data_IF_535481388567
#
_entry.id   IF_535481388567
#
_cell.length_a   1.000
_cell.length_b   1.000
_cell.length_c   1.000
_cell.angle_alpha   90.00
_cell.angle_beta   90.00
_cell.angle_gamma   90.00
#
_symmetry.space_group_name_H-M   'P 1'
#
loop_
_entity.id
_entity.type
_entity.pdbx_description
1 polymer ?
#
# COMPACT_ATOMS: atom_id res chain seq x y z
N UNK A 1 -75.73 24.09 -1.94
CA UNK A 1 -74.28 24.75 -1.26
C UNK A 1 -75.00 24.47 0.47
N UNK A 2 -74.51 23.57 1.38
CA UNK A 2 -75.27 24.06 2.78
C UNK A 2 -73.80 25.23 3.76
N UNK A 3 -74.45 25.58 4.43
CA UNK A 3 -73.55 26.48 5.38
C UNK A 3 -73.77 26.93 6.75
N UNK A 4 -72.98 26.89 7.72
CA UNK A 4 -73.40 27.14 9.36
C UNK A 4 -72.70 28.61 9.48
N UNK A 5 -73.34 29.16 10.25
CA UNK A 5 -73.00 31.02 10.86
C UNK A 5 -72.84 30.47 12.33
N UNK A 6 -72.55 31.79 12.61
CA UNK A 6 -72.35 32.02 14.01
C UNK A 6 -73.69 32.79 14.43
N UNK A 7 -74.52 32.36 13.99
CA UNK A 7 -75.95 33.33 14.24
C UNK A 7 -76.81 32.15 14.81
N UNK A 8 -76.38 31.22 14.92
CA UNK A 8 -77.22 29.82 15.69
C UNK A 8 -77.91 28.96 14.04
N UNK A 9 -77.63 29.35 13.09
CA UNK A 9 -78.50 28.90 12.00
C UNK A 9 -77.11 28.13 11.22
N UNK A 10 -78.38 27.42 10.49
CA UNK A 10 -77.88 26.61 9.02
C UNK A 10 -78.44 27.14 7.54
N UNK A 11 -77.81 27.33 6.79
CA UNK A 11 -78.67 27.71 5.82
C UNK A 11 -77.93 26.84 4.44
N UNK A 12 -79.39 26.55 3.54
CA UNK A 12 -79.07 25.76 2.42
C UNK A 12 -79.10 26.53 1.08
N UNK A 13 -78.40 26.59 0.26
CA UNK A 13 -78.09 27.62 -1.22
C UNK A 13 -78.60 27.01 -2.64
N UNK A 14 -79.02 27.72 -3.70
CA UNK A 14 -78.94 26.84 -4.91
C UNK A 14 -78.13 27.62 -4.95
N UNK A 15 -76.56 26.94 -6.48
CA UNK A 15 -75.76 27.37 -6.36
C UNK A 15 -75.50 28.04 -7.89
N UNK A 16 -76.98 27.78 -8.42
CA UNK A 16 -77.25 28.52 -10.16
C UNK A 16 -77.52 29.62 -9.63
N UNK A 17 -78.41 29.74 -8.96
CA UNK A 17 -79.41 31.08 -8.56
C UNK A 17 -78.79 32.19 -7.71
N UNK A 18 -77.58 31.56 -6.84
CA UNK A 18 -77.15 32.57 -5.59
C UNK A 18 -78.41 32.76 -4.61
N UNK A 19 -79.84 32.09 -4.70
CA UNK A 19 -80.74 32.63 -3.87
C UNK A 19 -80.33 31.57 -2.43
N UNK A 20 -80.89 31.64 -1.33
CA UNK A 20 -81.30 31.12 -0.54
C UNK A 20 -82.48 30.84 -0.63
N UNK A 21 -82.70 28.95 -0.49
CA UNK A 21 -83.80 27.97 -0.29
C UNK A 21 -84.25 27.86 1.00
N UNK A 22 -83.47 27.40 2.00
CA UNK A 22 -84.56 26.96 3.15
C UNK A 22 -83.28 27.73 4.59
N UNK A 23 -83.71 28.00 5.73
CA UNK A 23 -82.80 28.60 7.00
C UNK A 23 -83.76 27.62 7.99
N UNK A 24 -82.57 26.88 8.48
CA UNK A 24 -82.41 26.04 9.49
C UNK A 24 -82.45 26.85 10.75
N UNK A 25 -83.50 27.18 12.05
CA UNK A 25 -82.92 27.32 13.13
C UNK A 25 -83.47 26.85 14.15
N UNK A 26 -82.43 26.37 15.15
CA UNK A 26 -82.49 25.16 16.24
C UNK A 26 -81.79 25.04 17.09
N UNK A 27 -80.57 25.49 16.77
CA UNK A 27 -79.08 25.66 17.69
C UNK A 27 -79.04 26.42 18.35
N UNK A 28 -78.55 26.74 19.35
CA UNK A 28 -78.58 28.21 20.66
C UNK A 28 -77.27 28.72 20.57
N UNK A 29 -76.62 28.22 19.91
CA UNK A 29 -75.18 28.69 19.82
C UNK A 29 -74.24 28.82 18.33
N UNK A 30 -72.79 29.17 18.37
CA UNK A 30 -72.53 29.30 16.75
C UNK A 30 -72.47 27.72 16.35
N UNK A 31 -72.75 27.47 14.85
CA UNK A 31 -72.79 26.35 14.40
C UNK A 31 -71.21 26.00 13.98
N UNK A 32 -70.70 25.19 14.39
CA UNK A 32 -69.30 25.24 14.12
C UNK A 32 -69.03 23.76 13.31
N UNK A 33 -69.95 22.76 13.18
CA UNK A 33 -69.51 21.77 12.41
C UNK A 33 -70.94 21.35 11.26
N UNK A 34 -70.71 20.92 10.14
CA UNK A 34 -71.74 20.19 9.32
C UNK A 34 -71.10 18.99 8.70
N UNK A 35 -71.88 17.94 8.29
CA UNK A 35 -71.45 16.62 7.52
C UNK A 35 -73.07 16.42 7.37
N UNK A 36 -72.48 15.62 5.85
CA UNK A 36 -73.80 15.01 4.85
C UNK A 36 -73.67 13.56 5.14
N UNK A 37 -74.99 13.08 5.22
CA UNK A 37 -75.12 11.90 5.01
C UNK A 37 -74.81 11.03 3.77
N UNK A 38 -74.04 10.02 3.50
CA UNK A 38 -74.05 9.34 2.53
C UNK A 38 -75.07 9.12 1.54
N UNK A 39 -74.80 9.30 -0.03
CA UNK A 39 -75.64 9.32 -0.74
C UNK A 39 -77.36 8.63 -1.14
N UNK A 40 -76.80 7.56 -0.48
CA UNK A 40 -77.60 6.16 -0.11
C UNK A 40 -79.46 6.99 1.10
N UNK A 41 -78.75 7.42 1.82
CA UNK A 41 -79.70 8.12 3.00
C UNK A 41 -80.73 8.95 2.50
N UNK A 42 -80.18 9.56 1.57
CA UNK A 42 -81.32 10.76 0.98
C UNK A 42 -81.38 11.67 2.05
N UNK A 43 -81.74 13.02 1.21
CA UNK A 43 -81.66 14.78 2.35
C UNK A 43 -81.10 15.36 3.61
N UNK A 44 -80.19 14.34 4.15
CA UNK A 44 -80.15 14.62 5.52
C UNK A 44 -78.86 14.95 5.58
N UNK A 45 -78.64 15.83 6.66
CA UNK A 45 -77.66 16.65 7.24
C UNK A 45 -77.61 16.34 8.70
N UNK A 46 -76.27 16.42 9.44
CA UNK A 46 -75.91 16.62 10.66
C UNK A 46 -75.38 17.77 11.24
N UNK A 47 -75.54 18.88 12.28
CA UNK A 47 -75.34 19.61 12.36
C UNK A 47 -74.68 19.71 14.10
N UNK A 48 -73.09 20.42 14.35
CA UNK A 48 -73.25 20.61 15.26
C UNK A 48 -72.67 21.59 16.55
N UNK A 49 -72.80 22.35 17.14
CA UNK A 49 -73.24 23.56 17.98
C UNK A 49 -71.95 23.52 19.37
N UNK A 50 -71.55 24.61 19.48
CA UNK A 50 -70.44 24.77 20.65
C UNK A 50 -71.06 24.89 22.27
N UNK A 51 -72.04 24.05 22.34
CA UNK A 51 -72.82 24.29 23.71
C UNK A 51 -72.26 22.61 24.15
N UNK A 52 -71.88 23.26 25.58
CA UNK A 52 -71.52 21.90 26.58
C UNK A 52 -72.43 20.72 27.14
N UNK A 53 -73.78 21.16 26.72
CA UNK A 53 -74.90 20.39 27.78
C UNK A 53 -76.47 19.65 26.65
N UNK A 54 -75.87 19.64 25.19
CA UNK A 54 -76.49 19.13 24.54
C UNK A 54 -75.88 18.24 22.93
N UNK A 55 -76.33 16.98 23.48
CA UNK A 55 -75.72 15.76 21.98
C UNK A 55 -76.63 16.05 21.09
N UNK A 56 -76.32 16.41 19.62
CA UNK A 56 -76.40 15.95 18.26
C UNK A 56 -77.86 16.17 18.22
N UNK A 57 -78.63 17.15 17.32
CA UNK A 57 -79.62 17.68 16.87
C UNK A 57 -80.05 16.68 15.46
N UNK A 58 -80.44 15.55 15.12
CA UNK A 58 -80.68 15.02 13.87
C UNK A 58 -82.42 15.63 12.94
N UNK A 59 -82.13 16.60 11.89
CA UNK A 59 -83.49 16.77 11.70
C UNK A 59 -83.67 15.91 10.35
N UNK A 60 -84.76 15.39 10.83
CA UNK A 60 -85.34 14.25 9.77
C UNK A 60 -86.61 14.58 9.48
N UNK A 61 -86.78 15.03 7.96
CA UNK A 61 -87.68 15.40 7.17
C UNK A 61 -89.14 14.19 7.23
N UNK A 62 -89.46 14.18 8.63
CA UNK A 62 -91.40 13.29 8.38
C UNK A 62 -91.94 13.04 9.77
N UNK A 63 -93.30 13.76 10.57
CA UNK A 63 -93.95 13.38 11.47
C UNK A 63 -95.49 12.89 10.94
N UNK A 64 -96.24 11.67 10.24
CA UNK A 64 -97.21 11.36 10.53
C UNK A 64 -97.78 9.93 11.44
N UNK A 65 -98.25 10.04 12.00
CA UNK A 65 -98.92 9.29 12.70
C UNK A 65 -99.31 7.55 12.40
N UNK A 66 -99.28 6.68 13.08
CA UNK A 66 -99.22 5.03 13.51
C UNK A 66 -100.55 5.26 12.87
N UNK A 67 -101.85 5.87 13.15
CA UNK A 67 -103.34 5.63 12.08
C UNK A 67 -103.00 5.55 10.60
N UNK A 68 -102.27 6.52 10.10
CA UNK A 68 -101.49 6.06 8.64
C UNK A 68 -101.15 4.54 8.39
N UNK A 69 -99.76 4.45 9.26
CA UNK A 69 -99.46 2.90 9.37
C UNK A 69 -100.40 1.77 9.47
N UNK A 70 -101.19 1.64 10.33
CA UNK A 70 -102.12 0.72 9.55
C UNK A 70 -103.28 0.80 8.80
N UNK A 71 -103.35 2.24 8.19
CA UNK A 71 -104.36 1.79 6.56
C UNK A 71 -103.95 1.59 5.67
N UNK A 72 -102.56 2.37 5.75
CA UNK A 72 -101.48 1.60 4.32
C UNK A 72 -101.21 0.23 4.84
N UNK A 73 -101.16 -0.92 5.56
CA UNK A 73 -100.77 -2.13 5.95
C UNK A 73 -101.61 -3.02 5.44
N UNK A 74 -103.26 -2.07 5.32
CA UNK A 74 -104.67 -2.86 5.63
C UNK A 74 -104.65 -2.63 4.10
N UNK A 75 -104.38 -1.44 3.19
CA UNK A 75 -104.56 -1.25 2.19
C UNK A 75 -103.67 -2.29 1.31
N UNK A 76 -102.20 -2.13 1.68
CA UNK A 76 -101.23 -2.98 0.95
C UNK A 76 -101.98 -4.49 1.30
N UNK A 77 -102.09 -5.02 2.46
CA UNK A 77 -102.98 -5.96 2.28
C UNK A 77 -104.09 -6.50 1.19
N UNK A 78 -105.04 -5.46 0.74
CA UNK A 78 -105.76 -5.84 0.29
C UNK A 78 -105.63 -5.82 -1.60
N UNK A 79 -104.30 -4.71 -1.56
CA UNK A 79 -103.37 -5.03 -2.55
C UNK A 79 -102.59 -6.16 -2.77
N UNK A 80 -102.02 -6.82 -1.92
CA UNK A 80 -101.30 -7.90 -2.12
C UNK A 80 -102.24 -9.38 -2.27
N UNK A 81 -103.78 -9.11 -1.65
CA UNK A 81 -104.88 -10.31 -1.83
C UNK A 81 -105.33 -9.83 -3.53
N UNK A 82 -104.74 -8.71 -4.30
CA UNK A 82 -105.72 -8.53 -5.67
C UNK A 82 -105.25 -9.53 -6.50
N UNK A 83 -105.80 -10.19 -7.34
CA UNK A 83 -105.78 -11.19 -8.60
C UNK A 83 -104.92 -10.90 -8.85
N UNK A 84 -104.64 -9.56 -9.08
CA UNK A 84 -103.33 -8.54 -10.27
C UNK A 84 -102.47 -9.04 -9.66
N UNK A 85 -102.12 -8.37 -8.04
CA UNK A 85 -100.90 -8.53 -7.67
C UNK A 85 -100.31 -10.49 -7.36
N UNK A 86 -101.37 -11.14 -6.96
CA UNK A 86 -100.70 -12.67 -7.13
C UNK A 86 -100.23 -13.28 -8.41
N UNK A 87 -100.70 -12.91 -9.83
CA UNK A 87 -100.48 -13.03 -10.91
C UNK A 87 -98.98 -12.28 -11.16
N UNK A 88 -98.53 -11.23 -10.71
CA UNK A 88 -97.45 -10.60 -10.99
C UNK A 88 -96.23 -11.02 -9.79
N UNK A 89 -96.96 -11.67 -8.67
CA UNK A 89 -96.08 -12.25 -7.90
C UNK A 89 -95.52 -13.87 -8.70
N UNK A 90 -96.12 -14.29 -8.98
CA UNK A 90 -96.11 -15.74 -9.67
C UNK A 90 -95.34 -15.73 -10.86
N UNK A 91 -95.49 -14.26 -11.41
CA UNK A 91 -94.54 -13.93 -12.86
C UNK A 91 -93.28 -13.51 -12.47
N UNK A 92 -92.89 -12.92 -11.20
CA UNK A 92 -91.94 -12.55 -10.71
C UNK A 92 -90.78 -13.89 -10.18
N UNK A 93 -91.73 -14.79 -9.67
CA UNK A 93 -91.39 -16.04 -9.03
C UNK A 93 -90.79 -16.64 -10.33
N UNK A 94 -91.36 -16.34 -11.22
CA UNK A 94 -90.88 -17.75 -12.48
C UNK A 94 -89.89 -16.68 -13.42
N UNK A 95 -89.58 -15.37 -13.03
CA UNK A 95 -88.86 -15.27 -13.98
C UNK A 95 -87.54 -15.02 -12.76
N UNK A 96 -87.56 -14.99 -11.42
CA UNK A 96 -86.39 -15.60 -10.33
C UNK A 96 -85.69 -16.53 -10.33
N UNK A 97 -86.59 -17.74 -11.19
CA UNK A 97 -86.63 -19.14 -10.64
C UNK A 97 -85.60 -19.10 -12.04
N UNK A 98 -85.75 -18.58 -13.28
CA UNK A 98 -85.16 -18.84 -14.30
C UNK A 98 -83.90 -18.19 -14.60
N UNK A 99 -83.56 -16.69 -13.78
CA UNK A 99 -82.36 -16.07 -13.77
C UNK A 99 -81.79 -16.76 -12.92
N UNK A 100 -82.34 -17.59 -12.05
CA UNK A 100 -81.83 -18.33 -11.13
C UNK A 100 -80.92 -19.57 -11.60
N UNK A 101 -81.36 -20.61 -12.42
CA UNK A 101 -80.77 -21.83 -13.18
C UNK A 101 -79.97 -20.92 -14.39
N UNK A 102 -80.23 -19.70 -15.10
CA UNK A 102 -79.27 -19.10 -15.76
C UNK A 102 -78.30 -19.17 -15.25
N UNK A 103 -78.29 -18.39 -13.65
CA UNK A 103 -76.64 -18.29 -13.25
C UNK A 103 -76.16 -19.80 -12.97
N UNK A 104 -76.96 -20.73 -12.27
CA UNK A 104 -75.95 -22.12 -12.03
C UNK A 104 -75.44 -22.30 -13.60
N UNK A 105 -76.07 -22.34 -14.26
CA UNK A 105 -75.67 -22.23 -15.86
C UNK A 105 -74.22 -21.81 -15.78
N UNK A 106 -74.47 -20.65 -15.94
CA UNK A 106 -72.91 -19.95 -16.18
C UNK A 106 -71.83 -20.38 -15.24
N UNK A 107 -72.17 -20.54 -13.98
CA UNK A 107 -71.74 -20.57 -12.64
C UNK A 107 -70.95 -21.98 -12.71
N UNK A 108 -71.74 -23.23 -13.52
CA UNK A 108 -71.56 -24.70 -13.95
C UNK A 108 -70.55 -24.22 -15.03
N UNK A 109 -70.84 -23.78 -16.15
CA UNK A 109 -69.49 -23.69 -17.22
C UNK A 109 -68.46 -22.89 -16.81
N UNK A 110 -68.67 -21.57 -15.45
CA UNK A 110 -67.07 -20.92 -15.37
C UNK A 110 -66.30 -22.16 -14.42
N UNK A 111 -67.14 -23.05 -13.76
CA UNK A 111 -66.67 -23.75 -12.91
C UNK A 111 -65.38 -24.97 -13.83
N UNK A 112 -66.36 -25.18 -14.80
CA UNK A 112 -65.79 -26.35 -15.89
C UNK A 112 -64.80 -25.86 -16.61
N UNK A 113 -64.86 -24.09 -16.88
CA UNK A 113 -63.60 -23.48 -17.08
C UNK A 113 -62.23 -23.78 -16.35
N UNK A 114 -62.86 -23.06 -15.36
CA UNK A 114 -61.52 -22.68 -13.99
C UNK A 114 -61.22 -24.15 -13.90
N UNK A 115 -61.34 -25.49 -13.44
CA UNK A 115 -61.24 -26.95 -13.39
C UNK A 115 -60.10 -27.22 -14.33
N UNK A 116 -60.58 -26.91 -15.35
CA UNK A 116 -59.50 -27.17 -17.46
C UNK A 116 -58.45 -26.51 -17.03
N UNK A 117 -58.20 -24.88 -16.40
CA UNK A 117 -57.09 -24.14 -16.29
C UNK A 117 -56.52 -24.29 -15.29
N UNK A 118 -56.99 -24.82 -14.19
CA UNK A 118 -56.65 -25.55 -13.00
C UNK A 118 -56.00 -26.53 -13.21
N UNK A 119 -56.15 -27.69 -13.97
CA UNK A 119 -55.13 -29.05 -14.59
C UNK A 119 -53.93 -28.30 -15.18
N UNK A 120 -54.10 -27.40 -16.01
CA UNK A 120 -53.04 -26.76 -17.29
C UNK A 120 -51.77 -26.11 -15.96
N UNK A 121 -52.45 -26.00 -15.38
CA UNK A 121 -52.10 -24.59 -14.62
C UNK A 121 -51.07 -25.45 -13.58
N UNK A 122 -51.71 -26.83 -12.97
CA UNK A 122 -50.95 -27.51 -12.20
C UNK A 122 -49.72 -28.17 -12.83
N UNK A 123 -49.94 -28.65 -13.81
CA UNK A 123 -49.41 -29.14 -15.30
C UNK A 123 -47.83 -28.51 -15.55
N UNK A 124 -48.31 -27.19 -15.68
CA UNK A 124 -46.95 -26.33 -16.31
C UNK A 124 -46.09 -25.68 -14.80
N UNK A 125 -46.87 -26.00 -13.61
CA UNK A 125 -46.15 -25.52 -12.65
C UNK A 125 -45.18 -26.63 -11.95
N UNK A 126 -45.47 -28.15 -12.33
CA UNK A 126 -44.86 -29.02 -12.28
C UNK A 126 -43.94 -29.20 -13.01
N UNK A 127 -44.26 -29.17 -14.08
CA UNK A 127 -42.51 -28.65 -15.44
C UNK A 127 -41.86 -27.80 -14.46
N UNK A 128 -42.36 -26.63 -14.59
CA UNK A 128 -41.64 -25.39 -13.69
C UNK A 128 -40.71 -26.28 -12.92
N UNK A 129 -41.49 -26.40 -11.49
CA UNK A 129 -40.39 -27.19 -10.55
C UNK A 129 -39.58 -28.47 -11.13
N UNK A 130 -39.79 -28.86 -11.78
CA UNK A 130 -38.77 -29.95 -12.32
C UNK A 130 -37.40 -29.62 -13.21
N UNK A 131 -37.83 -28.19 -14.02
CA UNK A 131 -37.10 -27.39 -14.42
C UNK A 131 -36.32 -26.90 -13.75
N UNK A 132 -36.26 -26.49 -12.43
CA UNK A 132 -35.62 -25.63 -11.98
C UNK A 132 -34.90 -26.52 -10.51
N UNK A 133 -35.53 -27.62 -10.34
CA UNK A 133 -34.79 -28.20 -9.61
C UNK A 133 -33.58 -29.55 -10.73
N UNK A 134 -34.19 -29.82 -11.94
CA UNK A 134 -32.67 -30.42 -12.74
C UNK A 134 -31.35 -29.06 -13.06
N UNK A 135 -31.91 -27.96 -12.92
CA UNK A 135 -31.02 -26.67 -12.95
C UNK A 135 -30.44 -26.25 -11.85
N UNK A 136 -30.97 -26.81 -10.36
CA UNK A 136 -29.94 -26.93 -9.12
C UNK A 136 -29.58 -27.58 -8.98
N UNK A 137 -29.83 -28.86 -9.25
CA UNK A 137 -28.56 -30.05 -9.46
C UNK A 137 -27.62 -29.29 -10.33
N UNK A 138 -27.53 -29.26 -11.70
CA UNK A 138 -26.73 -28.78 -12.31
C UNK A 138 -25.47 -27.98 -11.73
N UNK A 139 -26.05 -26.75 -11.08
CA UNK A 139 -25.42 -25.46 -10.27
C UNK A 139 -24.96 -26.47 -9.26
N UNK A 140 -25.38 -27.24 -7.90
CA UNK A 140 -24.22 -27.77 -7.07
C UNK A 140 -23.26 -28.90 -8.03
N UNK A 141 -23.51 -29.31 -8.85
CA UNK A 141 -22.49 -29.81 -9.44
C UNK A 141 -21.72 -29.34 -9.97
N UNK A 142 -22.03 -27.98 -10.66
CA UNK A 142 -20.68 -27.00 -11.30
C UNK A 142 -19.87 -26.58 -9.91
N UNK A 143 -20.72 -25.65 -8.84
CA UNK A 143 -20.15 -25.53 -7.59
C UNK A 143 -19.24 -26.50 -7.21
N UNK A 144 -19.45 -27.87 -6.78
CA UNK A 144 -18.91 -28.90 -6.52
C UNK A 144 -17.08 -28.64 -7.17
N UNK A 145 -17.95 -29.17 -8.54
CA UNK A 145 -16.47 -29.02 -9.34
C UNK A 145 -15.58 -27.64 -9.50
N UNK A 146 -16.26 -26.55 -8.99
CA UNK A 146 -15.32 -25.42 -9.01
C UNK A 146 -14.76 -25.75 -7.53
N UNK A 147 -15.00 -26.02 -6.14
CA UNK A 147 -14.59 -25.89 -5.41
C UNK A 147 -13.23 -26.81 -5.30
N UNK A 148 -13.48 -28.61 -5.69
CA UNK A 148 -12.44 -29.09 -6.10
C UNK A 148 -11.31 -28.61 -6.40
N UNK A 149 -11.75 -28.31 -7.72
CA UNK A 149 -10.48 -27.39 -8.29
C UNK A 149 -9.79 -26.39 -7.44
N UNK A 150 -10.39 -25.69 -6.77
CA UNK A 150 -9.98 -24.42 -6.07
C UNK A 150 -8.99 -25.14 -5.07
N UNK A 151 -10.00 -26.09 -4.34
CA UNK A 151 -8.78 -27.11 -3.28
C UNK A 151 -7.79 -27.66 -3.64
N UNK A 152 -7.46 -28.28 -5.05
CA UNK A 152 -6.56 -28.89 -5.67
C UNK A 152 -4.93 -27.43 -5.72
N UNK A 153 -5.82 -26.36 -6.40
CA UNK A 153 -4.77 -25.41 -6.33
C UNK A 153 -4.85 -24.33 -5.66
N UNK A 154 -5.38 -24.57 -4.33
CA UNK A 154 -4.55 -24.31 -2.72
C UNK A 154 -3.59 -24.94 -1.88
N UNK A 155 -4.07 -26.34 -2.59
CA UNK A 155 -2.98 -27.50 -2.10
C UNK A 155 -1.33 -27.29 -2.77
N UNK A 156 -1.19 -27.14 -4.11
CA UNK A 156 -0.49 -27.03 -4.64
C UNK A 156 0.61 -25.43 -4.58
N UNK A 157 -0.16 -24.58 -4.40
CA UNK A 157 0.91 -23.12 -3.91
C UNK A 157 1.05 -23.23 -2.33
N UNK A 158 0.47 -24.49 -1.28
CA UNK A 158 0.62 -24.15 -0.01
C UNK A 158 2.14 -24.95 0.05
N UNK A 159 1.89 -26.59 -0.74
CA UNK A 159 3.24 -27.43 -1.16
C UNK A 159 4.48 -26.27 -2.05
N UNK A 160 4.16 -24.95 -2.84
CA UNK A 160 4.81 -24.36 -3.09
C UNK A 160 6.07 -23.46 -2.39
N UNK A 161 4.71 -22.91 -1.70
CA UNK A 161 5.47 -21.62 -1.03
C UNK A 161 6.25 -22.85 0.82
N UNK A 162 5.77 -24.00 0.71
CA UNK A 162 6.52 -24.58 1.75
C UNK A 162 8.16 -25.09 1.25
N UNK A 163 7.92 -25.71 -0.15
CA UNK A 163 9.15 -25.83 -0.63
C UNK A 163 10.28 -24.78 -0.85
N UNK A 164 9.63 -23.26 -1.37
CA UNK A 164 10.44 -22.03 -1.01
C UNK A 164 10.77 -21.57 0.25
N UNK A 165 10.22 -21.68 1.42
CA UNK A 165 10.64 -21.70 2.60
C UNK A 165 11.56 -22.35 2.73
N UNK A 166 11.67 -23.48 2.63
CA UNK A 166 12.79 -24.85 3.37
C UNK A 166 14.01 -24.09 1.90
N UNK A 167 13.72 -23.95 0.95
CA UNK A 167 14.81 -23.42 0.17
C UNK A 167 15.84 -22.51 0.89
N UNK A 168 14.92 -21.29 1.36
CA UNK A 168 14.94 -19.65 2.34
C UNK A 168 15.88 -20.40 2.84
N UNK A 169 15.31 -21.28 4.54
CA UNK A 169 15.57 -21.56 5.66
C UNK A 169 17.04 -22.35 5.28
N UNK A 170 17.66 -23.05 4.10
CA UNK A 170 18.40 -23.85 3.76
C UNK A 170 19.98 -22.91 3.35
N UNK A 171 19.38 -21.68 2.42
CA UNK A 171 20.38 -20.63 2.35
C UNK A 171 20.75 -19.98 3.68
N UNK A 172 19.59 -19.80 4.44
CA UNK A 172 20.30 -19.22 5.91
C UNK A 172 20.72 -19.96 6.61
N UNK A 173 20.85 -21.05 6.21
CA UNK A 173 21.83 -21.74 7.64
C UNK A 173 22.73 -22.01 6.99
N UNK A 174 23.23 -22.07 5.70
CA UNK A 174 24.84 -22.22 4.71
C UNK A 174 25.30 -20.85 5.26
N UNK A 175 24.59 -19.89 5.01
CA UNK A 175 24.63 -18.30 5.47
C UNK A 175 25.47 -18.09 7.05
N UNK A 176 24.67 -18.77 7.61
CA UNK A 176 25.01 -18.33 9.39
C UNK A 176 25.78 -19.48 9.66
N UNK A 177 26.09 -20.62 9.12
CA UNK A 177 27.22 -21.57 9.52
C UNK A 177 28.73 -21.13 8.26
N UNK A 178 28.85 -20.56 7.63
CA UNK A 178 29.58 -19.33 6.65
C UNK A 178 29.98 -18.38 7.88
N UNK A 179 28.95 -17.54 8.10
CA UNK A 179 29.39 -16.26 9.35
C UNK A 179 30.16 -17.32 11.04
N UNK A 180 29.75 -18.26 11.11
CA UNK A 180 30.17 -18.84 12.11
C UNK A 180 31.47 -19.53 12.20
N UNK A 181 31.65 -19.93 11.07
CA UNK A 181 33.42 -20.15 10.34
C UNK A 181 34.28 -18.79 10.63
N UNK A 182 33.48 -17.92 9.79
CA UNK A 182 34.41 -16.34 9.63
C UNK A 182 34.36 -16.21 11.82
N UNK A 183 33.89 -16.04 12.31
CA UNK A 183 33.58 -16.40 13.72
C UNK A 183 34.80 -16.51 14.67
N UNK A 184 34.56 -18.01 13.86
CA UNK A 184 35.51 -18.64 14.56
C UNK A 184 36.93 -18.69 14.48
N UNK A 185 37.41 -17.79 13.03
CA UNK A 185 38.42 -17.67 12.30
C UNK A 185 38.52 -15.99 12.83
N UNK A 186 38.12 -15.34 13.49
CA UNK A 186 38.09 -14.04 14.19
C UNK A 186 38.86 -13.92 15.51
N UNK A 187 37.96 -15.09 16.42
CA UNK A 187 38.48 -15.15 17.63
C UNK A 187 38.97 -16.37 17.99
N UNK A 188 39.27 -17.42 17.05
CA UNK A 188 39.66 -18.72 17.12
C UNK A 188 41.07 -18.90 16.92
N UNK A 189 40.99 -18.35 15.65
CA UNK A 189 41.88 -18.24 14.60
C UNK A 189 42.34 -19.75 14.25
N UNK A 190 41.16 -19.74 13.42
CA UNK A 190 41.31 -21.06 13.02
C UNK A 190 41.39 -21.17 11.53
N UNK A 191 41.43 -21.93 10.30
CA UNK A 191 41.51 -21.43 9.36
C UNK A 191 40.41 -20.60 8.41
N UNK A 192 40.23 -20.01 7.40
CA UNK A 192 39.32 -19.03 6.34
C UNK A 192 38.73 -20.32 5.75
N UNK A 193 37.64 -20.35 5.35
CA UNK A 193 36.98 -20.86 4.52
C UNK A 193 37.56 -20.72 2.90
N UNK A 194 37.67 -21.67 2.30
CA UNK A 194 37.92 -21.87 1.05
C UNK A 194 37.33 -21.06 0.14
N UNK A 195 36.02 -20.91 0.21
CA UNK A 195 34.92 -19.51 -0.44
C UNK A 195 35.40 -18.16 -0.69
N UNK A 196 35.82 -17.54 0.58
CA UNK A 196 36.38 -16.31 0.62
C UNK A 196 37.95 -16.51 0.80
N UNK A 197 38.91 -17.34 -0.05
CA UNK A 197 39.70 -17.27 0.01
C UNK A 197 39.96 -17.49 -1.70
N UNK A 198 39.06 -17.42 -2.20
CA UNK A 198 39.37 -17.62 -3.71
C UNK A 198 39.55 -16.10 -4.26
N UNK A 199 40.55 -15.72 -5.05
CA UNK A 199 40.68 -14.93 -5.85
C UNK A 199 40.32 -14.70 -6.83
N UNK A 200 39.12 -13.41 -6.94
CA UNK A 200 38.59 -13.47 -8.54
C UNK A 200 39.43 -12.48 -9.04
N UNK A 201 39.61 -13.61 -10.37
CA UNK A 201 39.64 -12.45 -11.70
C UNK A 201 39.46 -12.42 -12.68
N UNK A 202 39.48 -10.89 -12.91
CA UNK A 202 38.55 -10.44 -14.18
C UNK A 202 38.59 -10.93 -15.87
N UNK A 203 39.82 -11.34 -15.91
CA UNK A 203 40.49 -12.20 -16.97
C UNK A 203 41.68 -13.11 -17.25
N UNK A 204 41.41 -14.54 -16.63
CA UNK A 204 41.95 -15.24 -16.00
C UNK A 204 43.11 -16.15 -17.09
N UNK A 205 43.60 -15.37 -17.87
CA UNK A 205 44.76 -15.83 -19.07
C UNK A 205 45.52 -14.23 -19.89
N UNK A 206 45.00 -13.46 -19.23
CA UNK A 206 45.73 -12.26 -19.45
C UNK A 206 46.92 -11.79 -18.85
N UNK A 207 47.65 -10.84 -19.37
CA UNK A 207 48.89 -10.29 -18.44
C UNK A 207 47.89 -9.33 -17.15
N UNK A 208 48.38 -9.28 -16.04
CA UNK A 208 48.15 -8.50 -15.00
C UNK A 208 47.97 -6.78 -15.48
N UNK A 209 47.25 -6.34 -15.11
CA UNK A 209 47.09 -4.97 -15.22
C UNK A 209 48.50 -4.03 -14.56
N UNK A 210 49.11 -3.46 -14.86
CA UNK A 210 50.06 -2.80 -14.58
C UNK A 210 49.59 -1.57 -13.38
N UNK A 211 48.72 -0.91 -13.15
CA UNK A 211 47.69 0.16 -13.18
C UNK A 211 47.23 -0.94 -11.66
N UNK A 212 46.38 -1.70 -11.78
CA UNK A 212 45.47 -2.52 -10.73
C UNK A 212 46.47 -2.72 -9.74
N UNK A 213 47.73 -4.01 -10.34
CA UNK A 213 48.46 -4.90 -9.65
C UNK A 213 49.23 -3.65 -9.22
N UNK A 214 49.18 -2.83 -8.62
CA UNK A 214 50.03 -1.31 -7.73
C UNK A 214 49.12 -0.45 -6.69
N UNK A 215 48.24 -0.42 -7.06
CA UNK A 215 47.24 0.76 -6.68
C UNK A 215 46.03 0.04 -6.20
N UNK A 216 45.96 -1.34 -6.74
CA UNK A 216 44.02 -1.81 -6.79
C UNK A 216 43.30 -1.11 -7.17
N UNK A 217 43.41 -0.17 -8.13
CA UNK A 217 42.44 0.32 -8.79
C UNK A 217 42.62 0.90 -10.47
N UNK A 218 42.08 0.58 -10.80
CA UNK A 218 41.95 0.79 -12.51
C UNK A 218 40.81 1.58 -13.27
N UNK A 219 41.28 2.65 -14.44
CA UNK A 219 40.44 3.63 -14.72
C UNK A 219 39.05 2.67 -15.54
N UNK A 220 39.60 1.54 -16.20
CA UNK A 220 39.03 0.89 -16.72
C UNK A 220 37.81 -0.01 -16.27
N UNK A 221 38.22 0.03 -14.63
CA UNK A 221 37.39 -1.21 -13.73
C UNK A 221 37.46 -2.90 -14.17
N UNK A 222 36.06 -3.47 -14.42
CA UNK A 222 36.08 -4.58 -15.01
C UNK A 222 36.47 -4.67 -16.42
N UNK A 223 35.89 -3.57 -17.13
CA UNK A 223 36.00 -3.25 -18.74
C UNK A 223 37.45 -3.27 -19.34
N UNK A 224 38.47 -3.75 -18.20
CA UNK A 224 39.90 -3.56 -18.61
C UNK A 224 40.27 -4.72 -19.58
N UNK A 225 40.79 -4.69 -20.32
CA UNK A 225 41.42 -5.65 -21.22
C UNK A 225 42.90 -6.60 -20.73
N UNK A 226 42.85 -5.68 -19.53
CA UNK A 226 43.95 -7.04 -18.90
C UNK A 226 43.46 -7.61 -17.64
N UNK A 227 44.02 -8.50 -17.17
CA UNK A 227 43.35 -9.10 -15.72
C UNK A 227 43.47 -8.48 -14.24
N UNK A 228 43.25 -8.39 -13.82
CA UNK A 228 42.56 -7.69 -12.31
C UNK A 228 42.52 -8.82 -11.48
N UNK A 229 43.41 -9.28 -10.54
CA UNK A 229 43.39 -10.68 -9.39
C UNK A 229 42.83 -10.12 -8.38
N UNK A 230 41.41 -9.51 -7.77
CA UNK A 230 41.17 -9.23 -6.30
C UNK A 230 41.13 -10.42 -5.38
N UNK A 231 41.96 -10.32 -4.79
CA UNK A 231 42.54 -11.28 -3.61
C UNK A 231 40.89 -11.01 -2.05
N UNK A 232 40.51 -12.60 -2.13
CA UNK A 232 39.20 -12.41 -1.76
C UNK A 232 39.16 -12.41 -0.10
N UNK A 233 40.75 -13.03 0.32
CA UNK A 233 41.18 -11.97 1.90
C UNK A 233 42.53 -11.95 1.51
N UNK A 234 42.83 -10.42 2.17
CA UNK A 234 43.80 -9.61 2.21
C UNK A 234 44.45 -8.74 3.53
N UNK A 235 45.71 -8.24 3.80
CA UNK A 235 45.66 -7.22 5.12
C UNK A 235 45.19 -5.77 5.36
N UNK A 236 44.76 -5.50 3.41
CA UNK A 236 44.80 -3.85 2.81
C UNK A 236 43.17 -3.96 2.97
N UNK A 237 42.33 -3.19 3.11
CA UNK A 237 41.00 -2.95 2.79
C UNK A 237 41.15 -1.24 1.76
N UNK A 238 40.69 -1.85 0.83
CA UNK A 238 40.07 -0.42 -0.12
C UNK A 238 38.59 -0.42 -0.13
N UNK A 239 37.83 1.19 0.81
CA UNK A 239 37.06 1.69 0.50
C UNK A 239 37.14 2.63 -0.94
N UNK A 240 36.36 2.54 -1.76
CA UNK A 240 36.31 3.41 -3.24
C UNK A 240 35.26 4.59 -2.73
N UNK A 241 36.09 6.02 -2.69
CA UNK A 241 35.20 7.11 -2.98
C UNK A 241 34.61 7.43 -1.43
N UNK A 242 35.27 6.92 -0.30
CA UNK A 242 35.12 7.05 1.14
C UNK A 242 34.95 8.52 1.42
N UNK A 243 36.11 9.39 1.15
CA UNK A 243 36.20 10.14 1.39
C UNK A 243 36.24 11.40 0.58
N UNK A 244 34.83 12.27 0.91
CA UNK A 244 33.75 13.20 0.05
C UNK A 244 34.32 14.64 0.42
N UNK A 245 35.30 15.11 -0.35
CA UNK A 245 34.70 15.96 0.11
C UNK A 245 34.61 17.67 -1.14
N UNK A 246 33.79 18.36 -1.77
CA UNK A 246 33.62 19.21 -2.76
C UNK A 246 34.77 19.82 -3.35
N UNK A 247 35.95 20.73 -2.92
CA UNK A 247 38.06 20.33 -3.33
C UNK A 247 38.00 19.26 -4.29
N UNK A 248 37.44 18.10 -3.57
CA UNK A 248 38.36 16.98 -4.59
C UNK A 248 36.78 16.68 -5.49
N UNK A 249 35.78 17.09 -5.44
CA UNK A 249 34.48 16.81 -6.43
C UNK A 249 34.30 17.61 -7.73
N UNK A 250 35.01 18.42 -7.98
CA UNK A 250 34.97 19.43 -8.73
C UNK A 250 35.66 18.63 -10.30
N UNK A 251 35.07 17.70 -10.74
CA UNK A 251 35.21 17.24 -12.29
C UNK A 251 34.16 18.11 -13.27
N UNK A 252 33.39 18.88 -13.06
CA UNK A 252 32.14 19.08 -13.72
C UNK A 252 32.06 20.43 -13.96
N UNK A 253 32.89 21.54 -13.45
CA UNK A 253 33.52 23.03 -13.78
C UNK A 253 34.36 23.08 -15.01
N UNK A 254 34.04 22.87 -15.58
CA UNK A 254 35.20 23.66 -16.56
C UNK A 254 34.19 24.56 -17.73
N UNK A 255 33.34 24.83 -17.65
CA UNK A 255 32.48 25.67 -18.22
C UNK A 255 31.63 26.56 -17.34
N UNK A 256 32.00 28.39 -17.12
CA UNK A 256 30.93 28.76 -16.43
C UNK A 256 30.08 29.05 -14.95
N UNK A 257 31.55 28.92 -13.81
CA UNK A 257 31.37 29.51 -13.04
C UNK A 257 32.55 30.24 -12.49
N UNK A 258 32.54 31.50 -12.22
CA UNK A 258 33.61 32.63 -11.85
C UNK A 258 33.80 32.95 -10.78
N UNK A 259 32.48 32.57 -10.02
CA UNK A 259 32.47 32.74 -8.30
C UNK A 259 32.52 31.71 -6.88
N UNK A 260 32.55 30.50 -7.60
CA UNK A 260 32.61 29.19 -6.81
C UNK A 260 34.31 28.68 -6.81
N UNK A 261 34.69 29.24 -7.19
CA UNK A 261 36.47 29.02 -7.68
C UNK A 261 37.56 29.48 -6.69
N UNK A 262 37.24 30.34 -5.84
CA UNK A 262 37.41 31.72 -5.14
C UNK A 262 37.81 31.38 -3.41
N UNK A 263 36.73 30.31 -3.09
CA UNK A 263 36.84 30.55 -1.81
C UNK A 263 37.43 29.16 -0.71
N UNK A 264 37.99 28.39 -1.52
CA UNK A 264 38.72 27.01 -0.96
C UNK A 264 40.37 26.83 -1.21
N UNK A 265 41.01 27.31 0.31
CA UNK A 265 42.15 27.55 0.34
C UNK A 265 42.59 25.97 0.32
N UNK A 266 43.90 25.58 -0.21
CA UNK A 266 44.06 24.23 0.01
C UNK A 266 44.26 23.70 2.03
N UNK A 267 44.39 25.08 2.74
CA UNK A 267 44.32 24.58 3.77
C UNK A 267 42.60 24.05 4.28
N UNK A 268 41.60 24.56 4.17
CA UNK A 268 40.62 24.21 4.26
C UNK A 268 40.01 22.92 3.59
N UNK A 269 40.45 21.97 2.89
CA UNK A 269 39.94 20.87 2.23
C UNK A 269 41.21 19.90 3.20
N UNK A 270 42.09 19.93 3.83
CA UNK A 270 43.26 19.88 4.52
C UNK A 270 42.51 19.78 5.95
N UNK A 271 41.46 21.04 6.69
CA UNK A 271 41.35 20.72 7.84
C UNK A 271 40.28 20.10 7.99
N UNK A 272 38.96 19.77 6.89
CA UNK A 272 37.89 18.56 6.76
C UNK A 272 38.17 17.43 6.50
N UNK A 273 39.75 17.26 5.54
CA UNK A 273 40.97 15.88 5.94
C UNK A 273 40.59 15.43 7.41
N UNK A 274 41.38 16.56 8.18
CA UNK A 274 41.69 16.04 9.87
C UNK A 274 40.27 15.26 10.33
N UNK A 275 39.77 16.48 10.67
CA UNK A 275 38.35 15.60 11.28
C UNK A 275 38.15 14.28 10.56
N UNK A 276 37.57 14.12 9.18
CA UNK A 276 38.07 12.89 8.80
C UNK A 276 38.69 11.69 9.10
N UNK A 277 39.91 11.84 9.31
CA UNK A 277 40.99 10.97 9.59
C UNK A 277 40.89 11.24 11.59
N UNK A 278 40.62 11.39 11.95
CA UNK A 278 40.32 11.75 13.50
C UNK A 278 39.14 10.84 13.98
N UNK A 279 38.07 10.94 13.22
CA UNK A 279 36.69 10.27 12.91
C UNK A 279 37.01 8.55 12.90
N UNK A 280 37.55 8.91 11.62
CA UNK A 280 37.47 7.15 10.94
C UNK A 280 38.50 6.49 11.39
N UNK A 281 40.16 7.08 11.16
CA UNK A 281 40.91 6.12 12.35
C UNK A 281 40.56 5.21 13.32
N UNK A 282 40.15 6.11 14.18
CA UNK A 282 39.35 6.33 15.46
C UNK A 282 38.46 4.77 15.59
N UNK A 283 37.91 4.22 14.69
CA UNK A 283 36.93 3.53 14.15
C UNK A 283 37.57 2.41 13.80
N UNK A 284 38.71 2.23 12.91
CA UNK A 284 39.50 1.24 12.46
C UNK A 284 40.34 0.63 13.46
N UNK A 285 41.07 1.80 14.16
CA UNK A 285 41.78 1.35 15.47
C UNK A 285 41.33 0.20 15.88
N UNK A 286 39.54 0.41 16.80
CA UNK A 286 39.06 -1.03 17.53
C UNK A 286 39.01 -2.26 17.08
N UNK A 287 39.32 -2.15 15.68
CA UNK A 287 39.31 -3.74 15.30
C UNK A 287 40.67 -4.33 15.51
N UNK A 288 41.90 -3.41 15.53
CA UNK A 288 43.12 -3.93 15.59
C UNK A 288 43.98 -2.97 15.26
N UNK A 289 45.39 -3.39 14.98
CA UNK A 289 46.18 -2.92 14.82
C UNK A 289 46.67 -2.30 13.32
N UNK A 290 46.46 -0.96 13.03
CA UNK A 290 46.37 -0.78 11.48
C UNK A 290 47.93 -0.16 11.38
N UNK A 291 48.32 -0.61 10.52
CA UNK A 291 49.86 -0.20 10.17
C UNK A 291 50.19 1.34 9.11
N UNK A 292 49.03 1.03 8.06
CA UNK A 292 49.05 2.33 7.01
C UNK A 292 47.37 3.00 7.36
N UNK A 293 46.93 3.85 6.75
CA UNK A 293 45.97 4.72 6.71
C UNK A 293 46.44 5.69 5.26
N UNK A 294 45.63 5.47 4.53
CA UNK A 294 45.96 6.15 3.39
C UNK A 294 44.75 7.16 2.57
N UNK A 295 44.38 7.97 2.26
CA UNK A 295 43.35 8.83 1.56
C UNK A 295 43.71 9.17 0.53
N UNK A 296 42.95 9.16 -0.38
CA UNK A 296 43.15 9.66 -1.69
C UNK A 296 42.80 10.93 -2.25
N UNK A 297 43.54 11.79 -2.40
CA UNK A 297 43.07 12.99 -3.18
C UNK A 297 42.91 13.37 -4.93
N UNK A 298 43.15 11.94 -5.10
CA UNK A 298 42.94 12.12 -6.80
C UNK A 298 41.64 12.68 -7.67
N UNK A 299 41.86 13.22 -8.66
CA UNK A 299 40.72 14.12 -9.15
C UNK A 299 39.54 12.48 -10.02
N UNK A 300 40.62 11.89 -10.91
CA UNK A 300 40.12 10.68 -11.52
C UNK A 300 38.98 9.64 -10.60
N UNK A 301 37.76 9.60 -11.44
CA UNK A 301 36.84 8.97 -10.54
C UNK A 301 37.75 7.33 -9.95
N UNK A 302 38.34 6.43 -10.63
CA UNK A 302 38.90 5.48 -10.18
C UNK A 302 39.64 5.77 -8.85
N UNK A 303 40.17 6.43 -8.19
CA UNK A 303 41.17 7.05 -7.45
C UNK A 303 40.80 8.03 -6.41
N UNK A 304 40.01 8.87 -6.74
CA UNK A 304 39.22 10.01 -5.94
C UNK A 304 38.53 9.19 -4.59
N UNK A 305 39.17 10.03 -3.55
CA UNK A 305 38.32 9.66 -2.29
C UNK A 305 38.69 8.36 -1.66
N UNK A 306 39.37 7.50 -2.37
CA UNK A 306 39.49 5.92 -2.25
C UNK A 306 40.18 5.86 -0.69
N UNK A 307 40.25 5.03 0.27
CA UNK A 307 41.09 5.11 1.70
C UNK A 307 41.35 3.66 1.63
N UNK A 308 42.79 3.20 1.95
CA UNK A 308 43.20 2.35 1.70
C UNK A 308 43.53 2.04 3.48
N UNK A 309 43.32 1.42 3.90
CA UNK A 309 44.00 0.72 5.45
C UNK A 309 44.47 -0.68 5.70
N UNK A 310 45.47 -0.91 5.77
CA UNK A 310 46.61 -1.93 6.20
C UNK A 310 46.81 -2.15 7.62
N UNK A 311 46.39 -3.52 7.88
CA UNK A 311 46.43 -3.73 9.01
C UNK A 311 47.61 -4.78 9.16
N UNK A 312 47.55 -5.08 10.99
CA UNK A 312 49.05 -5.88 10.67
C UNK A 312 48.95 -7.53 10.65
N UNK A 313 47.59 -8.26 11.27
CA UNK A 313 46.97 -9.33 10.62
C UNK A 313 45.49 -9.56 9.97
N UNK A 314 45.72 -10.07 9.33
CA UNK A 314 44.44 -10.78 8.28
C UNK A 314 43.54 -10.67 8.96
N UNK A 315 43.48 -11.38 10.11
CA UNK A 315 41.88 -11.70 11.13
C UNK A 315 41.71 -10.31 11.90
N UNK A 316 42.24 -9.01 11.94
CA UNK A 316 41.87 -7.63 11.84
C UNK A 316 41.54 -7.23 10.75
N UNK A 317 41.84 -7.36 9.68
CA UNK A 317 41.34 -7.15 8.45
C UNK A 317 39.71 -7.32 8.20
N UNK A 318 39.76 -8.85 8.06
CA UNK A 318 38.77 -9.72 8.51
C UNK A 318 37.01 -9.24 8.77
N UNK A 319 37.99 -9.15 10.48
CA UNK A 319 36.89 -8.34 11.10
C UNK A 319 36.29 -7.18 10.89
N UNK A 320 37.33 -6.09 10.49
CA UNK A 320 37.06 -4.95 10.35
C UNK A 320 36.05 -4.74 8.83
N UNK A 321 36.15 -5.81 7.78
CA UNK A 321 35.78 -5.64 6.61
C UNK A 321 34.08 -6.50 7.40
N UNK A 322 33.77 -7.34 8.00
CA UNK A 322 32.88 -7.59 8.19
C UNK A 322 31.46 -6.58 8.61
N UNK A 323 31.99 -5.76 9.46
CA UNK A 323 32.04 -4.50 10.41
C UNK A 323 31.23 -3.79 9.65
N UNK A 324 32.35 -2.69 8.67
CA UNK A 324 32.57 -1.67 7.84
C UNK A 324 31.75 -2.11 6.14
N UNK A 325 31.60 -3.25 6.16
CA UNK A 325 30.95 -3.99 4.76
C UNK A 325 29.15 -3.00 5.08
N UNK A 326 28.77 -2.49 4.15
CA UNK A 326 27.28 -1.83 4.00
C UNK A 326 27.13 -0.67 5.01
N UNK A 327 28.17 -0.30 5.87
CA UNK A 327 27.62 0.84 6.78
C UNK A 327 27.75 2.00 6.19
N UNK A 328 26.85 2.80 6.79
CA UNK A 328 26.48 4.32 6.63
C UNK A 328 27.36 5.45 6.76
N UNK A 329 27.91 6.49 6.45
CA UNK A 329 28.63 7.40 6.86
C UNK A 329 28.34 8.16 5.61
N UNK A 330 28.39 9.98 6.31
CA UNK A 330 27.85 10.77 5.78
C UNK A 330 26.75 10.57 3.81
N UNK A 331 26.19 10.15 4.35
CA UNK A 331 24.56 9.71 3.34
C UNK A 331 25.48 8.77 2.06
N UNK A 332 26.23 7.91 2.43
CA UNK A 332 26.59 7.25 1.55
C UNK A 332 27.10 5.66 2.12
N UNK A 333 26.39 4.58 1.46
CA UNK A 333 27.21 3.33 2.42
C UNK A 333 28.41 2.77 1.76
N UNK A 334 29.17 2.35 2.55
CA UNK A 334 30.52 1.84 2.58
C UNK A 334 30.83 0.40 1.66
N UNK A 335 31.40 0.57 0.34
CA UNK A 335 31.68 -0.16 0.05
C UNK A 335 33.42 -1.07 0.17
N UNK A 336 33.12 -2.21 0.81
CA UNK A 336 34.82 -2.65 1.39
C UNK A 336 35.26 -3.47 0.51
N UNK A 337 36.29 -3.53 -0.02
CA UNK A 337 37.11 -5.12 -1.21
C UNK A 337 38.77 -4.84 -0.13
N UNK A 338 38.87 -6.12 -0.47
CA UNK A 338 40.42 -6.73 -0.35
C UNK A 338 41.21 -6.07 -1.38
N UNK A 339 42.56 -5.84 -1.49
CA UNK A 339 43.16 -5.52 -2.60
C UNK A 339 44.61 -5.57 -1.58
N UNK A 340 44.94 -6.21 -3.14
CA UNK A 340 47.02 -6.08 -2.98
C UNK A 340 47.83 -5.51 -3.17
N UNK A 341 48.11 -4.59 -2.24
CA UNK A 341 49.37 -3.29 -2.49
C UNK A 341 50.61 -3.99 -1.86
N UNK A 342 51.71 -4.33 -2.88
CA UNK A 342 52.49 -5.01 -2.58
C UNK A 342 53.78 -3.78 -2.09
N UNK A 343 54.03 -2.65 -2.60
CA UNK A 343 54.68 -1.44 -2.23
C UNK A 343 54.49 -0.71 -2.53
N UNK A 344 53.77 0.15 -1.21
CA UNK A 344 52.94 1.94 -0.79
C UNK A 344 53.65 2.74 -1.60
N UNK A 345 55.10 2.46 -1.92
CA UNK A 345 56.45 3.33 -2.56
C UNK A 345 56.06 3.12 -3.90
N UNK A 346 55.62 1.95 -4.44
CA UNK A 346 55.44 2.15 -5.95
C UNK A 346 54.34 2.66 -6.38
N UNK A 347 52.94 2.43 -5.23
CA UNK A 347 51.84 2.67 -5.88
C UNK A 347 51.43 4.81 -5.37
N UNK A 348 52.13 4.77 -4.36
CA UNK A 348 52.06 6.62 -4.39
C UNK A 348 52.86 6.95 -5.25
N UNK A 349 52.27 8.44 -6.01
CA UNK A 349 53.33 9.29 -6.85
C UNK A 349 54.34 10.25 -6.08
N UNK A 350 55.49 9.23 -6.54
CA UNK A 350 56.67 9.89 -5.77
C UNK A 350 56.99 11.41 -6.21
N UNK A 351 56.34 11.79 -6.99
CA UNK A 351 56.90 13.64 -7.37
C UNK A 351 55.56 14.16 -6.66
N UNK A 352 54.67 13.45 -6.52
CA UNK A 352 53.14 14.50 -5.77
C UNK A 352 53.76 15.19 -4.29
N UNK A 353 54.73 14.69 -3.23
CA UNK A 353 55.38 15.24 -2.41
C UNK A 353 55.90 16.85 -2.84
N UNK A 354 56.27 16.92 -3.83
CA UNK A 354 57.05 18.14 -4.26
C UNK A 354 56.20 19.23 -5.19
N UNK A 355 55.03 19.01 -4.48
CA UNK A 355 53.76 19.41 -5.67
C UNK A 355 53.69 19.61 -7.04
N UNK A 356 54.39 18.92 -7.79
CA UNK A 356 54.81 18.75 -9.45
C UNK A 356 54.96 17.44 -9.61
N UNK A 357 53.47 16.48 -9.44
CA UNK A 357 53.04 15.51 -10.74
C UNK A 357 53.05 16.22 -12.28
N UNK A 358 53.65 15.39 -12.96
CA UNK A 358 53.96 16.34 -13.88
C UNK A 358 51.96 15.84 -15.04
N UNK A 359 51.77 14.88 -14.47
CA UNK A 359 50.67 14.34 -14.66
C UNK A 359 49.17 14.95 -13.90
N UNK A 360 49.64 16.10 -13.42
CA UNK A 360 48.20 16.99 -13.03
C UNK A 360 47.45 15.84 -12.44
N UNK A 361 45.91 16.52 -12.88
CA UNK A 361 44.50 15.85 -12.93
C UNK A 361 44.08 15.08 -12.77
N UNK A 362 44.89 13.58 -14.03
CA UNK A 362 44.96 12.94 -14.82
C UNK A 362 45.72 11.55 -14.26
N UNK A 363 46.43 11.84 -12.80
CA UNK A 363 47.44 10.81 -12.50
C UNK A 363 46.84 9.77 -11.90
N UNK A 364 47.38 8.33 -12.66
CA UNK A 364 46.48 7.24 -11.90
C UNK A 364 47.61 6.06 -10.74
N UNK A 365 48.17 7.09 -10.29
CA UNK A 365 48.98 6.67 -9.28
C UNK A 365 48.08 7.35 -8.01
N UNK A 366 48.54 6.83 -6.82
CA UNK A 366 47.74 7.28 -5.51
C UNK A 366 48.53 8.89 -5.36
N UNK A 367 47.66 9.84 -5.18
CA UNK A 367 47.49 11.29 -4.50
C UNK A 367 47.34 11.05 -3.08
N UNK A 368 48.22 10.87 -1.97
CA UNK A 368 47.64 10.45 -0.80
C UNK A 368 48.00 11.71 0.54
N UNK A 369 46.93 12.37 1.05
CA UNK A 369 46.46 13.36 1.83
C UNK A 369 47.92 13.01 2.70
N UNK A 370 48.59 14.11 3.49
CA UNK A 370 49.68 13.93 4.59
C UNK A 370 48.86 13.55 6.04
N UNK A 371 48.96 12.51 6.27
CA UNK A 371 48.34 12.38 7.47
C UNK A 371 48.66 13.45 8.68
N UNK A 372 48.08 13.57 9.72
CA UNK A 372 48.27 14.34 10.61
C UNK A 372 49.42 14.06 11.56
N UNK A 373 50.35 14.92 11.98
CA UNK A 373 51.39 14.50 12.79
C UNK A 373 52.45 13.20 12.29
N UNK A 374 52.39 13.34 10.51
CA UNK A 374 53.23 12.21 10.17
C UNK A 374 52.99 11.57 10.56
N UNK A 375 51.69 10.54 11.15
CA UNK A 375 51.07 9.51 11.53
C UNK A 375 51.61 8.68 10.55
N UNK A 376 51.72 7.02 10.38
CA UNK A 376 52.67 6.42 9.20
C UNK A 376 53.58 6.55 8.41
N UNK A 377 54.12 7.98 8.49
CA UNK A 377 55.39 8.64 7.77
C UNK A 377 56.30 7.59 7.81
N UNK A 378 56.89 6.89 8.47
CA UNK A 378 57.99 5.99 8.32
C UNK A 378 57.67 4.59 7.22
N UNK A 379 56.29 4.41 7.46
CA UNK A 379 55.79 3.14 6.71
C UNK A 379 55.76 3.22 4.65
N UNK A 380 56.04 4.71 4.79
CA UNK A 380 56.08 5.03 3.18
C UNK A 380 57.31 4.65 2.75
N UNK A 381 58.76 4.15 3.76
CA UNK A 381 60.05 3.85 3.45
C UNK A 381 59.52 2.04 3.61
N UNK A 382 59.66 1.06 2.42
CA UNK A 382 59.70 -0.11 2.49
C UNK A 382 60.70 -0.89 3.78
N UNK A 383 60.13 -1.25 4.55
CA UNK A 383 60.76 -2.02 5.85
C UNK A 383 61.77 -3.23 5.20
N UNK A 384 62.48 -2.79 4.21
CA UNK A 384 63.71 -4.23 3.76
C UNK A 384 65.33 -3.53 3.31
N UNK A 385 66.10 -2.81 3.80
CA UNK A 385 67.00 -3.05 3.65
C UNK A 385 68.07 -1.87 4.70
N UNK A 386 67.55 -1.34 5.91
CA UNK A 386 68.72 -0.48 6.54
C UNK A 386 68.83 -0.84 7.93
N UNK A 387 68.30 -1.94 8.55
CA UNK A 387 68.57 -2.74 10.00
C UNK A 387 69.91 -2.86 9.70
N UNK A 388 71.08 -3.30 8.98
CA UNK A 388 72.67 -3.19 9.14
C UNK A 388 73.52 -2.60 8.84
N UNK A 389 73.47 -1.53 9.00
CA UNK A 389 74.24 -0.21 8.42
C UNK A 389 74.48 0.92 9.91
N UNK A 390 73.76 0.69 11.21
CA UNK A 390 74.10 1.70 12.31
C UNK A 390 74.92 1.23 13.16
N UNK A 391 76.05 0.26 13.17
CA UNK A 391 76.38 -0.13 14.11
C UNK A 391 78.05 -0.12 13.06
N UNK A 392 78.67 0.72 12.76
CA UNK A 392 79.88 1.04 12.51
C UNK A 392 80.26 2.36 12.21
N UNK A 393 80.36 3.71 13.10
CA UNK A 393 80.99 4.78 13.15
C UNK A 393 81.42 4.67 14.45
N UNK A 394 82.71 4.06 14.54
CA UNK A 394 83.38 4.65 15.60
C UNK A 394 83.94 5.27 14.73
N UNK A 395 84.35 6.79 14.86
CA UNK A 395 84.89 7.76 15.63
C UNK A 395 86.79 7.42 14.85
N UNK A 396 86.95 7.43 13.71
CA UNK A 396 88.45 7.49 13.45
C UNK A 396 88.69 9.18 13.16
N UNK A 397 89.62 9.27 14.31
CA UNK A 397 90.13 10.51 14.59
C UNK A 397 91.00 11.00 13.50
N UNK A 398 91.13 12.06 12.79
CA UNK A 398 91.87 12.94 11.33
C UNK A 398 93.13 13.01 12.34
N UNK A 399 94.27 12.47 12.03
CA UNK A 399 95.92 13.25 12.20
C UNK A 399 95.26 14.21 11.15
N UNK A 400 95.99 15.48 12.20
CA UNK A 400 97.21 16.84 11.86
C UNK A 400 98.48 16.15 11.37
N UNK A 401 98.80 16.51 10.17
CA UNK A 401 100.31 16.85 10.19
C UNK A 401 100.22 18.30 9.63
N UNK A 402 101.27 18.42 10.00
CA UNK A 402 102.31 19.93 9.85
C UNK A 402 102.73 20.57 8.46
N UNK A 403 103.09 21.17 8.03
CA UNK A 403 103.99 22.12 6.69
C UNK A 403 105.26 21.96 6.84
N UNK A 404 105.65 21.31 5.84
CA UNK A 404 107.46 21.82 5.54
C UNK A 404 107.79 21.47 3.55
N UNK A 405 108.55 22.00 3.27
CA UNK A 405 109.49 23.11 3.22
C UNK A 405 109.68 23.82 1.56
#
# INVERSE_FOLDING_TARGET
>A
ILTGSGDSTCALWDVESGQLLQNFHGHGSDVMALDLAPSETGNTFVSGDRDPNQLESSHSLQSTCAVMKKLHILERKMQENSPRYQAWEQEQQVLEEFEREEEERLNWERNVQWARDEEVAQRQWRERQAKLALAREEKTKQELRIREEWELEQNKLRVAEEIESKKKEEKQRQQDELLKQIDDFINKGKDLPISLTVTNETNPNKPLCPFFSKTGACRFGDRCSRNHPRPGVSKVLLIPGFYSHFGIQNFLQDEYDTDIMLEYEDSETYQHFKEFFDDVLLEFERFGRVVQFKVCRNFEPHLRGNVYVEYASTQDAVAAFQKFQGRWYGGRQLNVEFTSVPSWRNAICGLFFKARCPKGKGCNFLHVFRNPNNAFANADLDHGSSWRKKWNRSRSKSPSRSPRA
#
